data_IF_270779636176
#
_entry.id   IF_270779636176
#
_cell.length_a   1.000
_cell.length_b   1.000
_cell.length_c   1.000
_cell.angle_alpha   90.00
_cell.angle_beta   90.00
_cell.angle_gamma   90.00
#
_symmetry.space_group_name_H-M   'P 1'
#
loop_
_entity.id
_entity.type
_entity.pdbx_description
1 polymer ?
#
# COMPACT_ATOMS: atom_id res chain seq x y z
N UNK A 1 9.68 -7.82 -4.29
CA UNK A 1 9.03 -7.46 -5.12
C UNK A 1 9.86 -6.60 -5.92
N UNK A 2 10.99 -5.12 -5.40
CA UNK A 2 11.95 -4.90 -5.67
C UNK A 2 12.86 -5.91 -6.44
N UNK A 3 13.56 -7.16 -5.76
CA UNK A 3 14.38 -7.84 -6.16
C UNK A 3 14.32 -8.54 -7.22
N UNK A 4 12.60 -9.04 -7.80
CA UNK A 4 12.28 -9.46 -9.06
C UNK A 4 12.30 -8.38 -9.58
N UNK A 5 12.00 -7.36 -9.96
CA UNK A 5 11.82 -6.32 -10.85
C UNK A 5 13.63 -6.02 -11.09
N UNK A 6 14.45 -5.97 -10.45
CA UNK A 6 15.80 -5.82 -10.50
C UNK A 6 16.68 -7.19 -11.07
N UNK A 7 15.71 -8.66 -10.82
CA UNK A 7 16.24 -10.03 -11.87
C UNK A 7 16.02 -9.96 -13.50
N UNK A 8 14.36 -9.23 -13.41
CA UNK A 8 13.55 -9.09 -14.66
C UNK A 8 14.43 -8.02 -15.62
N UNK A 9 15.20 -7.12 -15.15
CA UNK A 9 15.72 -6.09 -15.44
C UNK A 9 17.33 -6.42 -16.52
N UNK A 10 17.81 -7.40 -15.98
CA UNK A 10 19.25 -8.28 -16.26
C UNK A 10 18.68 -9.11 -17.45
N UNK A 11 17.42 -9.40 -17.67
CA UNK A 11 16.75 -10.74 -18.90
C UNK A 11 17.19 -9.94 -19.46
N UNK A 12 17.38 -10.99 -20.72
CA UNK A 12 17.17 -10.72 -22.08
C UNK A 12 15.82 -11.37 -22.72
N UNK A 13 14.59 -10.92 -23.82
CA UNK A 13 13.58 -11.20 -23.81
C UNK A 13 13.84 -12.63 -24.70
N UNK A 14 14.59 -13.49 -24.76
CA UNK A 14 14.66 -14.38 -25.43
C UNK A 14 14.94 -15.52 -24.07
N UNK A 15 15.54 -14.79 -22.98
CA UNK A 15 15.53 -16.14 -21.76
C UNK A 15 14.83 -17.05 -21.20
N UNK A 16 13.50 -16.77 -22.11
CA UNK A 16 12.17 -18.00 -21.84
C UNK A 16 10.94 -17.21 -21.51
N UNK A 17 9.81 -18.08 -21.80
CA UNK A 17 8.63 -17.61 -21.31
C UNK A 17 8.77 -17.03 -19.99
N UNK A 18 8.28 -16.07 -19.19
CA UNK A 18 8.22 -15.82 -17.92
C UNK A 18 6.97 -16.15 -17.13
N UNK A 19 6.98 -16.82 -16.14
CA UNK A 19 5.91 -17.65 -15.15
C UNK A 19 5.77 -16.28 -14.73
N UNK A 20 4.44 -16.32 -14.77
CA UNK A 20 3.52 -14.95 -14.11
C UNK A 20 2.58 -15.65 -12.55
N UNK A 21 2.28 -15.62 -11.66
CA UNK A 21 1.31 -16.26 -10.56
C UNK A 21 -0.13 -15.36 -10.70
N UNK A 22 -0.75 -15.88 -11.36
CA UNK A 22 -1.81 -15.35 -10.82
C UNK A 22 -3.13 -16.30 -10.05
N UNK A 23 -3.75 -15.98 -8.51
CA UNK A 23 -3.58 -16.77 -7.74
C UNK A 23 -3.08 -18.00 -7.85
N UNK A 24 -3.70 -19.04 -7.71
CA UNK A 24 -3.01 -20.66 -7.48
C UNK A 24 -2.66 -21.22 -8.87
N UNK A 25 -2.17 -20.50 -10.30
CA UNK A 25 -2.01 -20.87 -11.51
C UNK A 25 -0.60 -20.07 -11.95
N UNK A 26 0.09 -20.76 -12.50
CA UNK A 26 0.86 -20.03 -13.39
C UNK A 26 0.77 -19.70 -15.19
N UNK A 27 1.10 -18.65 -15.65
CA UNK A 27 0.66 -18.35 -16.75
C UNK A 27 2.15 -17.47 -17.60
N UNK A 28 2.61 -18.21 -18.90
CA UNK A 28 3.64 -17.68 -19.34
C UNK A 28 3.29 -16.07 -20.46
N UNK A 29 3.94 -15.59 -19.29
CA UNK A 29 3.80 -14.34 -20.05
C UNK A 29 5.40 -13.73 -20.74
N UNK A 30 4.93 -12.22 -21.47
CA UNK A 30 6.23 -12.09 -22.47
C UNK A 30 6.88 -10.71 -21.41
N UNK A 31 8.11 -10.48 -21.05
CA UNK A 31 8.90 -9.62 -19.91
C UNK A 31 8.51 -8.70 -19.97
N UNK A 32 8.01 -7.72 -20.83
CA UNK A 32 7.47 -6.77 -21.09
C UNK A 32 5.90 -6.54 -20.33
N UNK A 33 5.26 -7.60 -20.64
CA UNK A 33 3.44 -7.96 -19.57
C UNK A 33 3.75 -8.09 -18.39
N UNK A 34 5.23 -9.14 -18.38
CA UNK A 34 5.09 -9.11 -16.43
C UNK A 34 5.53 -7.94 -15.52
N UNK A 35 6.50 -6.92 -16.63
CA UNK A 35 7.11 -5.84 -15.99
C UNK A 35 6.07 -4.61 -15.90
N UNK A 36 5.33 -4.66 -16.76
CA UNK A 36 3.76 -3.69 -16.46
C UNK A 36 3.25 -4.05 -15.61
N UNK A 37 2.29 -5.53 -16.01
CA UNK A 37 1.35 -6.17 -14.73
C UNK A 37 2.18 -5.95 -13.22
N UNK A 38 3.20 -6.32 -13.02
CA UNK A 38 4.21 -5.68 -11.51
C UNK A 38 4.05 -4.14 -11.11
N UNK A 39 4.72 -3.43 -12.35
CA UNK A 39 4.48 -1.94 -12.11
C UNK A 39 2.63 -1.49 -11.41
N UNK A 40 2.16 -1.91 -12.43
CA UNK A 40 0.41 -1.33 -12.01
C UNK A 40 0.31 -2.16 -10.51
N UNK A 41 0.48 -3.54 -10.28
CA UNK A 41 0.12 -3.95 -8.87
C UNK A 41 0.92 -2.87 -7.76
N UNK A 42 2.01 -2.77 -8.05
CA UNK A 42 2.99 -1.98 -7.20
C UNK A 42 2.51 -0.45 -6.58
N UNK A 43 1.98 -0.05 -8.19
CA UNK A 43 1.30 1.04 -7.93
C UNK A 43 -0.10 1.15 -6.89
N UNK A 44 -0.74 0.21 -7.25
CA UNK A 44 -2.43 -0.53 -6.75
C UNK A 44 -1.72 -0.62 -5.31
N UNK A 45 -0.80 -1.32 -4.52
CA UNK A 45 -0.78 -1.08 -3.42
C UNK A 45 -0.09 0.00 -2.36
N UNK A 46 0.54 0.50 -3.17
CA UNK A 46 1.46 2.24 -2.90
C UNK A 46 -0.32 2.90 -2.80
N UNK A 47 -1.27 2.58 -3.78
CA UNK A 47 -2.42 3.67 -3.49
C UNK A 47 -3.16 3.22 -2.47
N UNK A 48 -3.30 1.97 -2.19
CA UNK A 48 -4.02 1.74 -1.14
C UNK A 48 -3.39 2.46 0.17
N UNK A 49 -2.37 1.92 0.28
CA UNK A 49 -1.08 2.23 1.48
C UNK A 49 -1.15 3.85 1.83
N UNK A 50 -1.18 4.41 0.76
CA UNK A 50 -1.41 5.99 1.08
C UNK A 50 -2.90 6.68 1.51
N UNK A 51 -3.85 5.79 1.06
CA UNK A 51 -5.59 5.78 1.26
C UNK A 51 -5.29 5.71 2.61
N UNK A 52 -4.89 4.52 3.19
CA UNK A 52 -5.46 4.01 4.63
C UNK A 52 -4.64 4.87 6.07
N UNK A 53 -3.30 5.66 5.31
CA UNK A 53 -2.27 6.55 6.36
C UNK A 53 -3.36 7.41 6.47
N UNK A 54 -4.34 8.24 4.84
CA UNK A 54 -4.94 9.39 4.94
C UNK A 54 -5.86 9.16 6.06
N UNK A 55 -6.45 7.66 6.29
CA UNK A 55 -7.48 7.63 7.07
C UNK A 55 -7.19 7.79 8.61
N UNK A 56 -6.07 6.87 9.04
CA UNK A 56 -5.40 6.93 10.30
C UNK A 56 -4.98 8.41 10.65
N UNK A 57 -4.76 9.26 9.73
CA UNK A 57 -4.48 10.82 9.83
C UNK A 57 -5.56 11.79 10.13
N UNK A 58 -6.83 11.37 9.37
CA UNK A 58 -8.02 11.77 9.81
C UNK A 58 -8.52 12.10 11.28
N UNK A 59 -8.71 10.18 11.29
CA UNK A 59 -8.98 9.52 12.62
C UNK A 59 -8.22 10.12 13.54
N UNK A 60 -7.09 10.34 13.77
CA UNK A 60 -6.01 10.83 14.78
C UNK A 60 -6.57 12.67 15.11
N UNK A 61 -6.74 13.42 13.91
CA UNK A 61 -7.06 14.39 13.57
C UNK A 61 -8.32 14.81 14.42
N UNK A 62 -9.66 13.72 13.95
CA UNK A 62 -10.82 14.01 15.04
C UNK A 62 -10.92 13.59 16.39
N UNK A 63 -10.30 12.30 16.94
CA UNK A 63 -9.59 12.23 18.42
C UNK A 63 -8.93 13.62 18.87
N UNK A 64 -8.13 13.98 18.27
CA UNK A 64 -7.73 15.65 18.83
C UNK A 64 -8.87 16.38 18.95
N UNK A 65 -9.06 16.77 18.00
CA UNK A 65 -10.80 18.09 18.16
C UNK A 65 -11.84 17.38 18.61
N UNK A 66 -11.95 16.17 19.34
CA UNK A 66 -13.23 15.78 20.03
C UNK A 66 -12.55 15.83 21.48
N UNK A 67 -11.26 15.40 21.68
CA UNK A 67 -10.43 15.96 22.84
C UNK A 67 -10.13 17.64 23.41
N UNK A 68 -10.33 18.52 22.71
CA UNK A 68 -10.02 19.54 23.00
C UNK A 68 -11.55 20.23 23.08
N UNK A 69 -12.75 19.82 22.55
CA UNK A 69 -14.08 20.10 22.95
C UNK A 69 -14.75 19.07 24.25
N UNK A 70 -14.43 18.80 24.43
CA UNK A 70 -14.29 17.57 25.77
C UNK A 70 -13.77 18.41 26.60
N UNK A 71 -12.56 18.96 26.87
CA UNK A 71 -11.61 19.78 27.70
C UNK A 71 -12.04 21.31 28.13
N UNK A 72 -12.80 21.76 26.87
CA UNK A 72 -13.42 22.83 26.52
C UNK A 72 -14.90 22.70 27.63
N UNK A 73 -15.31 21.79 27.53
CA UNK A 73 -16.69 21.72 27.73
C UNK A 73 -16.93 21.27 29.47
N UNK A 74 -16.18 20.37 29.66
CA UNK A 74 -16.12 19.25 31.20
C UNK A 74 -14.32 19.97 31.76
N UNK A 75 -13.54 20.21 31.79
CA UNK A 75 -12.47 20.42 32.35
C UNK A 75 -11.94 19.70 32.54
N UNK A 76 -11.23 20.25 34.09
CA UNK A 76 -10.88 19.13 34.84
C UNK A 76 -11.67 17.52 35.68
N UNK A 77 -13.03 17.73 34.98
CA UNK A 77 -13.70 17.02 35.26
C UNK A 77 -13.40 15.76 35.13
N UNK A 78 -13.15 15.50 34.51
CA UNK A 78 -12.35 13.97 33.06
C UNK A 78 -11.00 13.76 32.92
N UNK A 79 -11.03 12.57 32.76
CA UNK A 79 -9.64 12.22 32.55
C UNK A 79 -9.51 11.66 31.04
N UNK A 80 -8.70 12.17 29.56
CA UNK A 80 -8.45 11.68 28.66
C UNK A 80 -7.03 11.09 28.17
N UNK A 81 -6.45 10.85 29.02
CA UNK A 81 -5.25 10.65 28.42
C UNK A 81 -4.95 9.03 29.30
N UNK A 82 -5.50 7.95 29.14
CA UNK A 82 -5.43 6.55 28.93
C UNK A 82 -5.49 6.14 27.79
#
# INVERSE_FOLDING_TARGET
>A
LEDLAQEWELADEDDGPFKYRIGDTFVDLTLEESQERLAAATAAVQKELQAMKAQMDEAHAEVARLKKILYGKFGKSINLEM
#
